data_IF_334740599758
#
_entry.id   IF_334740599758
#
_cell.length_a   1.000
_cell.length_b   1.000
_cell.length_c   1.000
_cell.angle_alpha   90.00
_cell.angle_beta   90.00
_cell.angle_gamma   90.00
#
_symmetry.space_group_name_H-M   'P 1'
#
loop_
_entity.id
_entity.type
_entity.pdbx_description
1 polymer ?
#
# COMPACT_ATOMS: atom_id res chain seq x y z
N UNK A 1 -47.19 -22.79 -79.11
CA UNK A 1 -46.97 -23.46 -77.98
C UNK A 1 -45.53 -22.55 -77.25
N UNK A 2 -46.20 -23.06 -76.07
CA UNK A 2 -45.61 -22.19 -74.71
C UNK A 2 -43.91 -22.21 -74.76
N UNK A 3 -43.23 -21.12 -74.99
CA UNK A 3 -42.08 -21.19 -74.20
C UNK A 3 -42.13 -20.70 -72.94
N UNK A 4 -41.65 -22.00 -72.23
CA UNK A 4 -41.77 -21.87 -70.66
C UNK A 4 -39.94 -21.34 -70.79
N UNK A 5 -39.72 -20.02 -69.95
CA UNK A 5 -38.79 -19.39 -69.37
C UNK A 5 -38.23 -20.19 -68.11
N UNK A 6 -37.94 -20.93 -67.78
CA UNK A 6 -36.89 -21.30 -66.50
C UNK A 6 -36.48 -20.36 -65.98
N UNK A 7 -36.64 -19.89 -64.33
CA UNK A 7 -36.36 -18.95 -63.26
C UNK A 7 -34.85 -18.95 -63.47
N UNK A 8 -33.64 -18.44 -63.27
CA UNK A 8 -32.54 -18.32 -63.33
C UNK A 8 -32.11 -18.94 -62.38
N UNK A 9 -31.13 -19.62 -61.62
CA UNK A 9 -30.74 -20.05 -60.56
C UNK A 9 -30.74 -19.58 -59.26
N UNK A 10 -31.56 -19.51 -58.20
CA UNK A 10 -31.65 -18.58 -57.05
C UNK A 10 -30.00 -18.91 -56.41
N UNK A 11 -28.83 -17.78 -56.80
CA UNK A 11 -27.30 -17.86 -55.92
C UNK A 11 -27.66 -17.89 -54.52
N UNK A 12 -27.52 -18.77 -53.22
CA UNK A 12 -27.59 -18.71 -51.87
C UNK A 12 -26.63 -17.68 -51.47
N UNK A 13 -26.41 -16.69 -51.38
CA UNK A 13 -25.93 -16.01 -51.30
C UNK A 13 -26.02 -16.02 -49.65
N UNK A 14 -24.69 -16.15 -48.93
CA UNK A 14 -24.69 -16.73 -47.63
C UNK A 14 -24.42 -15.15 -47.10
N UNK A 15 -25.64 -14.49 -46.36
CA UNK A 15 -25.93 -13.40 -46.13
C UNK A 15 -25.14 -12.32 -45.20
N UNK A 16 -25.24 -11.70 -45.14
CA UNK A 16 -24.03 -10.44 -44.32
C UNK A 16 -24.20 -11.43 -43.10
N UNK A 17 -24.90 -11.65 -42.31
CA UNK A 17 -24.71 -12.64 -40.52
C UNK A 17 -23.37 -13.39 -40.89
N UNK A 18 -22.94 -13.93 -41.86
CA UNK A 18 -22.07 -15.40 -41.96
C UNK A 18 -20.91 -14.96 -42.31
N UNK A 19 -20.53 -13.95 -42.86
CA UNK A 19 -18.74 -13.25 -43.66
C UNK A 19 -18.78 -11.95 -42.85
N UNK A 20 -19.75 -10.94 -41.84
CA UNK A 20 -19.70 -9.39 -41.78
C UNK A 20 -19.48 -10.12 -40.23
N UNK A 21 -20.26 -11.18 -39.55
CA UNK A 21 -20.42 -11.97 -37.81
C UNK A 21 -18.87 -11.96 -37.24
N UNK A 22 -18.54 -12.95 -38.26
CA UNK A 22 -17.40 -13.49 -38.31
C UNK A 22 -16.06 -13.19 -38.03
N UNK A 23 -15.91 -12.29 -39.56
CA UNK A 23 -14.91 -11.28 -39.23
C UNK A 23 -14.86 -10.25 -38.30
N UNK A 24 -16.04 -10.05 -37.50
CA UNK A 24 -15.74 -9.36 -36.53
C UNK A 24 -15.64 -9.89 -35.17
N UNK A 25 -15.96 -10.78 -35.11
CA UNK A 25 -15.91 -11.72 -33.91
C UNK A 25 -14.52 -12.46 -34.36
N UNK A 26 -13.98 -12.26 -34.85
CA UNK A 26 -12.53 -12.64 -34.77
C UNK A 26 -11.66 -11.41 -34.69
N UNK A 27 -11.66 -10.55 -34.70
CA UNK A 27 -10.93 -9.53 -34.71
C UNK A 27 -11.44 -8.69 -33.65
N UNK A 28 -12.54 -8.84 -32.66
CA UNK A 28 -12.80 -8.19 -31.42
C UNK A 28 -11.55 -9.48 -30.63
N UNK A 29 -12.30 -10.85 -30.75
CA UNK A 29 -10.91 -11.95 -29.92
C UNK A 29 -9.96 -10.89 -30.23
N UNK A 30 -8.82 -11.26 -32.26
CA UNK A 30 -7.49 -10.32 -31.49
C UNK A 30 -7.21 -9.22 -30.69
N UNK A 31 -7.87 -8.46 -30.63
CA UNK A 31 -8.26 -7.34 -30.07
C UNK A 31 -8.38 -7.25 -28.26
N UNK A 32 -9.60 -8.42 -28.01
CA UNK A 32 -9.37 -8.62 -26.85
C UNK A 32 -7.62 -9.31 -26.28
N UNK A 33 -7.13 -10.54 -26.85
CA UNK A 33 -6.30 -11.00 -26.68
C UNK A 33 -4.65 -9.63 -26.22
N UNK A 34 -5.01 -8.89 -27.59
CA UNK A 34 -3.85 -8.28 -27.85
C UNK A 34 -4.01 -6.64 -26.75
N UNK A 35 -5.11 -6.60 -26.36
CA UNK A 35 -5.72 -6.03 -25.10
C UNK A 35 -4.53 -6.51 -23.86
N UNK A 36 -5.43 -8.17 -23.35
CA UNK A 36 -4.94 -8.56 -22.62
C UNK A 36 -3.22 -8.91 -22.35
N UNK A 37 -2.56 -8.84 -23.62
CA UNK A 37 -1.54 -8.93 -23.52
C UNK A 37 -0.51 -7.81 -23.33
N UNK A 38 -0.86 -6.64 -23.76
CA UNK A 38 -0.53 -5.54 -23.49
C UNK A 38 -0.55 -5.04 -22.43
N UNK A 39 -1.88 -4.98 -21.52
CA UNK A 39 -1.81 -5.07 -20.25
C UNK A 39 -1.24 -6.09 -19.30
N UNK A 40 -0.92 -7.17 -19.23
CA UNK A 40 -0.36 -7.96 -18.80
C UNK A 40 1.29 -7.73 -18.71
N UNK A 41 1.34 -7.34 -20.08
CA UNK A 41 3.09 -7.25 -20.55
C UNK A 41 3.40 -5.44 -19.55
N UNK A 42 2.48 -4.93 -20.02
CA UNK A 42 2.41 -3.23 -19.32
C UNK A 42 3.20 -3.29 -17.61
N UNK A 43 1.91 -4.15 -17.63
CA UNK A 43 2.03 -4.36 -15.56
C UNK A 43 2.87 -5.14 -15.09
N UNK A 44 3.34 -6.27 -16.12
CA UNK A 44 4.56 -7.24 -15.31
C UNK A 44 6.01 -6.45 -15.79
N UNK A 45 6.09 -5.91 -16.79
CA UNK A 45 7.30 -5.29 -17.77
C UNK A 45 7.36 -3.57 -16.65
N UNK A 46 6.73 -2.47 -16.38
CA UNK A 46 7.02 -1.42 -16.09
C UNK A 46 6.07 -0.94 -14.71
N UNK A 47 5.33 -1.98 -13.58
CA UNK A 47 4.80 -1.63 -12.85
C UNK A 47 5.71 -2.06 -11.78
N UNK A 48 6.35 -0.92 -11.16
CA UNK A 48 6.77 -0.63 -9.99
C UNK A 48 5.97 -1.22 -8.34
N UNK A 49 4.76 -1.29 -8.77
CA UNK A 49 3.78 -2.36 -7.85
C UNK A 49 4.09 -3.41 -7.83
N UNK A 50 4.42 -4.29 -9.33
CA UNK A 50 4.35 -5.70 -8.93
C UNK A 50 6.01 -6.18 -8.53
N UNK A 51 6.78 -5.38 -9.00
CA UNK A 51 7.98 -5.40 -8.68
C UNK A 51 8.03 -5.05 -6.73
N UNK A 52 7.48 -4.05 -6.60
CA UNK A 52 7.44 -3.53 -5.13
C UNK A 52 6.81 -4.45 -4.31
N UNK A 53 5.67 -5.19 -4.58
CA UNK A 53 5.01 -5.74 -3.77
C UNK A 53 5.66 -7.59 -4.20
N UNK A 54 5.99 -8.36 -5.17
CA UNK A 54 6.91 -9.27 -5.13
C UNK A 54 7.98 -9.08 -4.02
N UNK A 55 8.63 -8.14 -4.13
CA UNK A 55 9.74 -7.80 -3.46
C UNK A 55 9.38 -7.96 -2.02
N UNK A 56 8.22 -6.77 -1.45
CA UNK A 56 8.21 -6.62 -0.65
C UNK A 56 7.56 -8.36 0.41
N UNK A 57 7.17 -9.11 -0.67
CA UNK A 57 6.93 -10.68 -0.43
C UNK A 57 7.68 -11.44 -0.26
N UNK A 58 8.57 -10.78 -0.92
CA UNK A 58 10.32 -11.95 -0.82
C UNK A 58 11.63 -11.59 0.06
N UNK A 59 11.19 -10.30 0.38
CA UNK A 59 12.25 -9.73 1.22
C UNK A 59 11.35 -9.95 2.68
N UNK A 60 11.97 -10.59 3.43
CA UNK A 60 11.54 -11.30 5.01
C UNK A 60 11.85 -10.20 6.02
N UNK A 61 11.38 -8.90 5.22
CA UNK A 61 11.10 -7.57 5.85
C UNK A 61 9.53 -7.53 7.00
N UNK A 62 8.67 -8.52 6.22
CA UNK A 62 7.65 -8.83 7.05
C UNK A 62 8.00 -10.06 7.82
N UNK A 63 7.54 -9.81 9.05
CA UNK A 63 7.90 -11.08 10.07
C UNK A 63 6.54 -11.33 9.93
N UNK A 64 6.31 -12.78 10.42
CA UNK A 64 5.08 -13.72 10.39
C UNK A 64 4.55 -13.55 11.52
N UNK A 65 5.24 -12.68 12.41
CA UNK A 65 4.63 -12.42 14.22
C UNK A 65 5.15 -10.72 14.48
N UNK A 66 4.16 -9.96 15.24
CA UNK A 66 4.93 -9.23 16.11
C UNK A 66 5.92 -9.51 16.50
N UNK A 67 7.17 -8.58 16.41
CA UNK A 67 7.89 -8.26 18.05
C UNK A 67 7.42 -7.46 18.85
N UNK A 68 7.39 -8.05 20.38
CA UNK A 68 6.87 -7.50 21.19
C UNK A 68 7.69 -5.83 21.51
N UNK A 69 6.51 -4.90 21.32
CA UNK A 69 6.97 -3.34 21.66
C UNK A 69 6.41 -3.64 23.40
N UNK A 70 7.40 -2.93 24.16
CA UNK A 70 6.74 -2.63 25.47
C UNK A 70 6.05 -2.39 25.47
N UNK A 71 4.98 -2.35 26.38
CA UNK A 71 3.59 -1.16 26.47
C UNK A 71 4.18 -0.27 27.72
N UNK A 72 4.41 1.14 27.21
CA UNK A 72 4.48 2.29 28.36
C UNK A 72 2.89 3.02 28.58
N UNK A 73 2.79 2.61 29.72
CA UNK A 73 1.55 3.29 30.37
C UNK A 73 2.08 4.55 31.56
N UNK A 74 1.73 5.51 30.41
CA UNK A 74 1.93 7.12 30.72
C UNK A 74 1.01 7.45 31.53
N UNK A 75 1.08 8.19 32.93
CA UNK A 75 -0.18 8.52 33.59
C UNK A 75 -0.67 9.87 32.84
N UNK A 76 -1.80 10.35 32.81
CA UNK A 76 -2.22 11.81 32.15
C UNK A 76 -1.95 13.06 32.67
N UNK A 77 -1.50 13.07 33.86
CA UNK A 77 -0.79 14.17 34.45
C UNK A 77 0.68 14.13 33.85
N UNK A 78 1.63 13.33 33.33
CA UNK A 78 2.89 12.96 32.64
C UNK A 78 2.31 13.59 31.14
N UNK A 79 1.78 12.97 30.57
CA UNK A 79 1.41 13.15 29.22
C UNK A 79 0.82 14.66 28.94
N UNK A 80 -0.09 14.96 29.92
CA UNK A 80 -0.44 16.91 29.74
C UNK A 80 0.93 17.53 30.26
N UNK A 81 1.91 17.19 31.37
CA UNK A 81 3.12 18.24 31.27
C UNK A 81 4.26 18.45 30.14
N UNK A 82 4.37 17.12 29.70
CA UNK A 82 5.17 16.91 28.14
C UNK A 82 4.60 17.36 26.79
N UNK A 83 3.59 17.26 26.72
CA UNK A 83 2.69 18.14 26.17
C UNK A 83 2.72 19.25 25.88
N UNK A 84 2.52 19.95 27.39
CA UNK A 84 2.26 21.41 27.45
C UNK A 84 4.21 22.05 26.71
N UNK A 85 5.52 21.58 27.41
CA UNK A 85 6.41 21.40 27.33
C UNK A 85 7.03 21.92 26.01
N UNK A 86 6.27 20.72 24.87
CA UNK A 86 6.35 20.48 23.28
C UNK A 86 6.15 21.75 22.43
N UNK A 87 4.61 21.77 23.32
CA UNK A 87 4.09 23.10 22.43
C UNK A 87 4.57 24.52 22.89
N UNK A 88 5.05 24.56 24.29
CA UNK A 88 5.91 25.81 24.21
C UNK A 88 7.13 25.76 23.82
N UNK A 89 7.69 25.04 23.57
CA UNK A 89 9.42 24.25 22.51
C UNK A 89 8.74 25.01 20.99
N UNK A 90 7.73 24.38 20.22
CA UNK A 90 7.29 24.54 19.19
C UNK A 90 6.84 25.80 18.65
N UNK A 91 6.25 26.62 19.89
CA UNK A 91 5.65 27.73 19.41
C UNK A 91 6.96 28.78 19.64
N UNK A 92 8.03 28.75 20.51
CA UNK A 92 9.51 29.65 20.67
C UNK A 92 10.26 29.06 19.14
N UNK A 93 10.13 27.76 18.83
CA UNK A 93 10.79 27.68 17.55
C UNK A 93 10.27 28.21 16.28
N UNK A 94 9.12 28.33 15.94
CA UNK A 94 8.11 28.81 15.02
C UNK A 94 8.56 30.54 15.18
N UNK A 95 8.47 30.97 16.32
CA UNK A 95 8.65 32.14 16.48
C UNK A 95 10.78 32.53 16.64
N UNK A 96 11.33 31.63 15.86
CA UNK A 96 12.61 31.94 15.38
C UNK A 96 13.50 32.33 16.63
N UNK A 97 12.96 31.88 18.02
CA UNK A 97 13.66 32.14 19.12
C UNK A 97 14.46 30.46 19.41
N UNK A 98 16.11 31.07 20.16
CA UNK A 98 16.49 30.06 20.56
C UNK A 98 15.96 29.07 21.79
N UNK A 99 15.16 27.66 20.94
CA UNK A 99 14.31 27.21 21.83
C UNK A 99 15.48 25.46 21.74
N UNK A 100 15.44 25.52 23.68
CA UNK A 100 16.04 24.08 23.28
C UNK A 100 14.79 22.78 24.65
N UNK A 101 14.75 21.43 24.49
CA UNK A 101 13.89 21.06 25.30
C UNK A 101 15.15 19.64 25.34
N UNK A 102 14.86 19.43 26.84
CA UNK A 102 15.46 17.65 27.06
C UNK A 102 14.05 16.68 27.32
N UNK A 103 14.34 15.84 26.68
CA UNK A 103 13.34 14.96 26.76
C UNK A 103 14.05 13.52 26.93
N UNK A 104 13.41 12.95 27.92
CA UNK A 104 13.49 11.27 28.71
C UNK A 104 12.70 10.63 27.30
N UNK A 105 13.83 9.19 27.51
CA UNK A 105 12.45 8.32 26.91
C UNK A 105 10.98 7.67 27.54
N UNK A 106 10.55 8.55 28.22
CA UNK A 106 9.91 8.03 28.91
C UNK A 106 8.71 9.31 28.60
N UNK A 107 9.42 10.50 28.57
CA UNK A 107 8.71 11.65 27.70
C UNK A 107 8.31 11.90 26.02
N UNK A 108 9.23 10.54 25.60
CA UNK A 108 9.07 10.38 23.72
C UNK A 108 7.97 9.54 23.99
N UNK A 109 7.93 8.25 25.26
CA UNK A 109 6.94 7.34 24.69
C UNK A 109 5.67 8.11 25.33
N UNK A 110 5.51 8.65 26.33
CA UNK A 110 4.39 9.82 26.58
C UNK A 110 3.36 10.56 25.12
N UNK A 111 4.55 11.10 24.64
CA UNK A 111 4.27 12.12 22.85
C UNK A 111 3.92 10.72 22.36
N UNK A 112 4.43 9.74 22.00
CA UNK A 112 3.77 8.69 21.30
C UNK A 112 2.24 7.86 21.77
N UNK A 113 1.77 8.17 23.15
CA UNK A 113 1.03 7.78 23.85
C UNK A 113 -0.46 8.44 23.27
N UNK A 114 -0.05 9.97 22.84
CA UNK A 114 -1.31 10.65 22.59
C UNK A 114 -1.68 10.65 20.98
N UNK A 115 -0.76 9.67 20.26
CA UNK A 115 -1.07 9.92 19.15
C UNK A 115 -1.80 8.14 18.58
N UNK A 116 -3.26 8.09 18.90
CA UNK A 116 -3.72 7.11 18.65
C UNK A 116 -3.77 5.88 17.65
N UNK A 117 -2.89 6.10 16.32
CA UNK A 117 -2.13 5.79 15.32
C UNK A 117 -0.78 4.97 15.85
N UNK A 118 -0.37 5.45 16.40
CA UNK A 118 1.20 5.27 16.85
C UNK A 118 1.42 4.73 18.22
N UNK A 119 0.09 4.52 19.03
CA UNK A 119 0.07 4.14 20.80
C UNK A 119 0.19 2.87 20.19
N UNK A 120 1.12 2.52 21.04
CA UNK A 120 1.63 0.72 21.50
C UNK A 120 1.81 0.11 20.25
N UNK A 121 2.89 0.79 19.27
CA UNK A 121 2.83 0.33 17.91
C UNK A 121 4.90 0.72 17.67
N UNK A 122 5.24 1.78 18.64
CA UNK A 122 6.28 2.23 18.40
C UNK A 122 6.67 2.63 20.02
N UNK A 123 7.93 2.09 20.12
CA UNK A 123 8.40 2.52 21.80
C UNK A 123 9.94 2.88 21.69
N UNK A 124 10.02 4.25 22.16
CA UNK A 124 11.60 4.90 22.36
C UNK A 124 12.23 3.99 23.71
N UNK A 125 13.86 4.09 23.75
CA UNK A 125 14.29 3.90 24.89
C UNK A 125 15.61 4.44 24.68
N UNK A 126 16.07 5.35 25.90
CA UNK A 126 17.42 6.09 25.83
C UNK A 126 17.91 5.11 26.61
N UNK A 127 19.73 4.59 26.58
CA UNK A 127 20.27 4.27 27.34
C UNK A 127 21.69 4.91 26.74
N UNK A 128 22.11 5.07 28.12
CA UNK A 128 23.30 6.11 28.02
C UNK A 128 22.86 7.26 26.46
N UNK A 129 23.72 7.02 25.80
CA UNK A 129 24.21 8.11 24.69
C UNK A 129 22.98 7.49 23.28
N UNK A 130 22.82 6.10 23.31
CA UNK A 130 22.00 5.58 22.37
C UNK A 130 20.65 5.45 22.49
N UNK A 131 20.16 5.84 21.36
CA UNK A 131 18.72 6.13 21.18
C UNK A 131 18.04 4.97 20.27
N UNK A 132 17.46 3.78 21.19
CA UNK A 132 16.67 2.65 20.49
C UNK A 132 15.41 2.78 19.96
N UNK A 133 14.93 3.10 19.17
CA UNK A 133 13.47 3.11 18.17
C UNK A 133 12.70 1.68 18.07
N UNK A 134 11.76 1.35 18.60
CA UNK A 134 11.22 -0.10 18.31
C UNK A 134 9.86 0.34 17.63
N UNK A 135 9.56 -0.33 16.42
CA UNK A 135 8.44 -0.13 15.30
C UNK A 135 7.64 -1.33 15.65
N UNK A 136 6.65 -1.94 15.20
CA UNK A 136 5.85 -2.80 15.41
C UNK A 136 4.40 -2.63 14.78
N UNK A 137 4.16 -2.51 13.34
CA UNK A 137 3.08 -1.94 12.13
C UNK A 137 2.24 -3.20 11.64
N UNK A 138 1.63 -3.40 11.77
CA UNK A 138 0.65 -4.22 10.94
C UNK A 138 0.15 -3.92 9.65
N UNK A 139 0.19 -4.36 8.65
CA UNK A 139 0.39 -4.29 7.08
C UNK A 139 -0.30 -5.35 6.23
N UNK A 140 -0.63 -6.14 7.38
CA UNK A 140 -2.26 -7.33 6.79
C UNK A 140 -3.18 -6.34 6.41
N UNK A 141 -3.72 -5.45 7.08
CA UNK A 141 -4.77 -4.87 6.67
C UNK A 141 -5.02 -4.10 5.21
N UNK A 142 -3.53 -3.69 4.76
CA UNK A 142 -3.48 -2.91 3.30
C UNK A 142 -3.17 -3.76 2.00
N UNK A 143 -2.90 -4.86 2.35
CA UNK A 143 -2.39 -6.53 1.54
C UNK A 143 -3.81 -7.27 1.46
N UNK A 144 -5.03 -6.96 2.18
CA UNK A 144 -5.89 -8.02 2.11
C UNK A 144 -5.94 -9.22 2.76
N UNK A 145 -4.69 -9.61 3.45
CA UNK A 145 -4.18 -10.95 4.39
C UNK A 145 -3.84 -10.42 5.09
N UNK A 146 -4.37 -11.24 6.75
CA UNK A 146 -3.53 -10.67 8.10
C UNK A 146 -2.46 -11.69 8.26
N UNK A 147 -1.92 -11.28 9.36
CA UNK A 147 -0.79 -11.73 9.25
C UNK A 147 0.86 -11.35 8.87
N UNK A 148 0.71 -9.77 8.49
CA UNK A 148 1.99 -9.74 7.96
C UNK A 148 2.56 -8.08 9.14
N UNK A 149 3.23 -7.93 9.65
CA UNK A 149 4.07 -7.07 10.48
C UNK A 149 5.61 -6.20 9.92
N UNK A 150 5.43 -5.26 9.77
CA UNK A 150 6.49 -4.47 9.63
C UNK A 150 7.20 -4.11 11.11
N UNK A 151 8.11 -4.92 11.45
CA UNK A 151 8.77 -4.84 12.63
C UNK A 151 10.25 -4.00 12.41
N UNK A 152 10.41 -3.28 12.97
CA UNK A 152 12.13 -2.19 12.43
C UNK A 152 12.10 -2.04 14.29
N UNK A 153 14.07 -2.27 14.35
CA UNK A 153 14.56 -1.77 15.86
C UNK A 153 15.80 -1.11 14.95
N UNK A 154 15.70 0.20 15.62
CA UNK A 154 16.65 1.26 14.69
C UNK A 154 17.23 1.64 16.25
N UNK A 155 19.39 1.67 16.38
CA UNK A 155 19.85 1.94 17.60
C UNK A 155 20.85 3.46 16.69
N UNK A 156 20.71 4.05 17.33
CA UNK A 156 21.15 5.81 17.08
C UNK A 156 22.36 5.83 17.94
#
# INVERSE_FOLDING_TARGET
MNTWVEAPPRRKGLGCFARGCLILLTFAIVLAIAGFAGLYWGLHRNSALFYGSYWLAKTRSLAEAPTPVPEFNASDQQIQLVQERWEDFEQKARAGQAAEIELSGDDINALIATTENVRGKVFASIDGSQLRLQVSLSIGGFLGRPGYYANGDVII
#
